data_IF_172273223743
#
_entry.id   IF_172273223743
#
_cell.length_a   1.000
_cell.length_b   1.000
_cell.length_c   1.000
_cell.angle_alpha   90.00
_cell.angle_beta   90.00
_cell.angle_gamma   90.00
#
_symmetry.space_group_name_H-M   'P 1'
#
loop_
_entity.id
_entity.type
_entity.pdbx_description
1 polymer ?
#
# COMPACT_ATOMS: atom_id res chain seq x y z
N UNK A 1 23.12 -4.13 -14.84
CA UNK A 1 21.46 -4.44 -14.48
C UNK A 1 21.10 -3.85 -12.94
N UNK A 2 19.81 -3.55 -13.09
CA UNK A 2 19.50 -4.16 -11.31
C UNK A 2 18.04 -5.43 -11.57
N UNK A 3 18.28 -5.44 -10.01
CA UNK A 3 16.86 -6.64 -10.19
C UNK A 3 16.42 -6.18 -8.81
N UNK A 4 14.71 -5.87 -9.16
CA UNK A 4 13.42 -5.26 -8.56
C UNK A 4 13.40 -6.80 -7.97
N UNK A 5 12.53 -6.74 -6.73
CA UNK A 5 11.95 -7.54 -5.71
C UNK A 5 10.80 -7.71 -4.78
N UNK A 6 9.73 -8.42 -4.70
CA UNK A 6 8.84 -8.11 -3.84
C UNK A 6 7.95 -7.98 -4.15
N UNK A 7 6.62 -8.38 -3.28
CA UNK A 7 4.93 -8.49 -3.69
C UNK A 7 4.79 -9.08 -2.53
N UNK A 8 3.36 -10.27 -3.40
CA UNK A 8 2.57 -10.65 -2.17
C UNK A 8 1.00 -9.84 -2.43
N UNK A 9 1.51 -8.85 -2.81
CA UNK A 9 0.29 -7.99 -2.11
C UNK A 9 -0.07 -6.72 -3.47
N UNK A 10 -0.74 -6.12 -3.57
CA UNK A 10 -0.52 -5.09 -4.92
C UNK A 10 0.20 -3.33 -3.87
N UNK A 11 0.26 -3.65 -2.51
CA UNK A 11 0.98 -2.21 -2.10
C UNK A 11 2.18 -2.75 -2.32
N UNK A 12 3.21 -3.76 -2.48
CA UNK A 12 4.23 -3.43 -2.45
C UNK A 12 4.46 -3.84 -3.93
N UNK A 13 3.58 -4.26 -4.80
CA UNK A 13 3.57 -4.00 -6.17
C UNK A 13 3.49 -2.57 -6.89
N UNK A 14 2.61 -2.09 -6.31
CA UNK A 14 2.61 -0.57 -6.73
C UNK A 14 3.82 0.30 -6.21
N UNK A 15 4.71 -0.01 -5.54
CA UNK A 15 6.18 0.02 -5.17
C UNK A 15 6.82 -0.28 -6.37
N UNK A 16 7.00 -1.34 -6.37
CA UNK A 16 7.90 -2.06 -7.50
C UNK A 16 7.98 -1.50 -8.77
N UNK A 17 6.48 -1.43 -8.94
CA UNK A 17 5.99 -0.19 -10.58
C UNK A 17 6.60 1.13 -10.86
N UNK A 18 6.63 1.58 -9.80
CA UNK A 18 6.71 2.84 -9.62
C UNK A 18 8.22 2.52 -9.79
N UNK A 19 9.38 2.24 -9.26
CA UNK A 19 10.39 1.85 -9.16
C UNK A 19 10.97 1.55 -10.13
N UNK A 20 10.62 0.84 -10.79
CA UNK A 20 10.54 0.17 -12.16
C UNK A 20 10.29 1.28 -13.48
N UNK A 21 9.15 1.94 -13.26
CA UNK A 21 8.95 3.20 -14.61
C UNK A 21 9.88 4.15 -14.29
N UNK A 22 10.57 4.77 -13.33
CA UNK A 22 11.62 5.47 -12.58
C UNK A 22 13.11 5.22 -13.50
N UNK A 23 13.35 3.37 -13.34
CA UNK A 23 14.38 3.35 -13.93
C UNK A 23 13.93 3.52 -15.73
N UNK A 24 13.22 2.80 -15.97
CA UNK A 24 12.72 3.20 -17.34
C UNK A 24 12.78 3.93 -18.28
N UNK A 25 12.35 5.23 -17.34
CA UNK A 25 12.47 6.51 -17.60
C UNK A 25 13.78 6.70 -17.76
N UNK A 26 14.93 6.31 -17.19
CA UNK A 26 16.30 6.75 -17.04
C UNK A 26 17.50 5.62 -17.84
N UNK A 27 16.41 4.94 -18.94
CA UNK A 27 17.13 3.83 -19.26
C UNK A 27 18.13 2.62 -18.86
N UNK A 28 17.69 2.36 -17.49
CA UNK A 28 18.43 1.80 -16.75
C UNK A 28 17.70 0.45 -16.55
N UNK A 29 18.41 -0.59 -17.31
CA UNK A 29 17.71 -2.36 -17.35
C UNK A 29 17.63 -3.35 -16.37
N UNK A 30 16.14 -2.93 -15.89
CA UNK A 30 15.87 -4.30 -14.76
C UNK A 30 15.34 -5.65 -14.72
N UNK A 31 15.79 -6.30 -14.38
CA UNK A 31 14.66 -7.25 -14.32
C UNK A 31 14.11 -7.18 -13.10
N UNK A 32 12.73 -8.20 -12.93
CA UNK A 32 11.40 -8.72 -11.58
C UNK A 32 11.89 -10.08 -11.33
N UNK A 33 11.90 -9.97 -10.40
CA UNK A 33 11.97 -11.31 -9.47
C UNK A 33 10.32 -11.28 -8.08
N UNK A 34 9.93 -12.47 -8.29
CA UNK A 34 8.38 -12.35 -7.71
C UNK A 34 8.07 -13.85 -7.30
N UNK A 35 7.05 -14.08 -6.88
CA UNK A 35 6.42 -15.28 -6.57
C UNK A 35 5.33 -16.11 -7.23
N UNK A 36 5.16 -17.22 -7.69
CA UNK A 36 4.04 -17.79 -8.07
C UNK A 36 2.90 -17.66 -7.45
N UNK A 37 3.23 -17.51 -5.52
CA UNK A 37 2.15 -16.79 -4.75
C UNK A 37 1.67 -15.85 -4.91
N UNK A 38 0.31 -15.40 -4.54
CA UNK A 38 -0.34 -13.60 -4.43
C UNK A 38 0.00 -13.29 -5.71
N UNK A 39 -0.08 -11.83 -6.27
CA UNK A 39 -0.71 -11.05 -7.34
C UNK A 39 0.95 -10.68 -7.90
N UNK A 40 1.34 -11.34 -7.68
CA UNK A 40 3.26 -10.89 -8.62
C UNK A 40 2.49 -11.08 -10.48
N UNK A 41 2.63 -12.40 -10.33
CA UNK A 41 2.07 -12.29 -12.14
C UNK A 41 1.50 -11.77 -12.58
N UNK A 42 0.07 -11.73 -11.93
CA UNK A 42 -1.15 -10.72 -12.58
C UNK A 42 -0.59 -9.18 -12.76
N UNK A 43 0.45 -8.94 -12.00
CA UNK A 43 0.86 -7.42 -12.30
C UNK A 43 2.10 -7.37 -13.37
N UNK A 44 2.86 -8.43 -13.29
CA UNK A 44 4.16 -8.06 -14.29
C UNK A 44 4.10 -9.51 -15.06
N UNK A 45 3.71 -10.14 -15.22
CA UNK A 45 3.96 -11.42 -16.75
C UNK A 45 3.98 -11.21 -17.72
N UNK A 46 3.30 -9.84 -18.17
CA UNK A 46 2.84 -9.29 -19.46
C UNK A 46 3.70 -7.66 -19.85
N UNK A 47 4.46 -7.17 -18.43
CA UNK A 47 5.25 -5.71 -18.18
C UNK A 47 6.30 -5.93 -18.92
N UNK A 48 6.14 -4.46 -20.04
CA UNK A 48 7.35 -4.07 -20.33
C UNK A 48 8.23 -3.18 -19.64
N UNK A 49 8.00 -2.88 -18.15
CA UNK A 49 8.80 -2.25 -17.51
C UNK A 49 10.67 -3.22 -17.47
N UNK A 50 10.44 -4.57 -17.68
CA UNK A 50 11.28 -5.57 -17.36
C UNK A 50 11.94 -6.06 -18.44
N UNK A 51 13.16 -6.17 -18.86
CA UNK A 51 14.03 -7.04 -19.78
C UNK A 51 13.28 -8.55 -19.41
N UNK A 52 13.59 -8.99 -18.40
CA UNK A 52 12.49 -10.41 -17.94
C UNK A 52 12.03 -10.33 -16.41
N UNK A 53 11.19 -11.15 -16.45
CA UNK A 53 10.38 -11.22 -15.12
C UNK A 53 10.65 -12.72 -14.70
N UNK A 54 10.81 -13.13 -13.79
CA UNK A 54 10.95 -14.38 -13.15
C UNK A 54 9.94 -14.67 -11.76
N UNK A 55 9.42 -15.66 -11.93
CA UNK A 55 8.17 -16.02 -10.72
C UNK A 55 8.66 -17.60 -10.41
N UNK A 56 9.28 -17.43 -8.45
CA UNK A 56 9.94 -18.38 -8.33
C UNK A 56 8.87 -18.81 -7.18
N UNK A 57 8.88 -20.70 -6.49
CA UNK A 57 8.02 -20.84 -5.59
C UNK A 57 9.04 -20.37 -4.35
N UNK A 58 8.01 -19.46 -3.80
CA UNK A 58 8.34 -18.73 -2.62
C UNK A 58 6.55 -18.63 -1.52
N UNK A 59 6.75 -18.73 -0.52
CA UNK A 59 5.57 -18.33 0.48
C UNK A 59 6.09 -18.29 1.50
N UNK A 60 5.03 -17.14 2.24
CA UNK A 60 5.31 -16.48 3.79
C UNK A 60 5.56 -17.76 5.27
N UNK A 61 6.87 -17.42 5.67
CA UNK A 61 6.68 -18.46 6.28
C UNK A 61 5.74 -17.81 7.97
N UNK A 62 5.50 -16.46 7.95
CA UNK A 62 4.61 -16.11 9.28
C UNK A 62 3.73 -16.90 9.61
N UNK A 63 3.49 -17.34 10.45
CA UNK A 63 1.98 -17.84 10.51
C UNK A 63 2.10 -19.29 10.79
N UNK A 64 3.08 -20.20 9.56
CA UNK A 64 3.28 -21.37 10.00
C UNK A 64 4.26 -22.16 10.94
N UNK A 65 3.43 -23.68 10.77
CA UNK A 65 4.43 -24.13 11.84
C UNK A 65 4.78 -25.42 11.65
N UNK A 66 5.40 -26.38 12.45
CA UNK A 66 6.53 -27.94 11.99
C UNK A 66 6.96 -28.25 10.34
N UNK A 67 6.08 -29.30 10.01
CA UNK A 67 6.81 -29.23 8.63
C UNK A 67 6.06 -28.30 7.56
N UNK A 68 5.10 -27.44 7.49
CA UNK A 68 4.51 -26.90 7.26
C UNK A 68 6.02 -25.22 6.46
N UNK A 69 6.65 -24.98 8.02
CA UNK A 69 7.85 -24.20 8.05
C UNK A 69 8.84 -24.28 7.80
N UNK A 70 9.12 -25.88 8.19
CA UNK A 70 10.51 -26.20 6.91
C UNK A 70 10.48 -26.13 5.84
N UNK A 71 9.21 -26.60 5.08
CA UNK A 71 9.16 -26.68 3.36
C UNK A 71 8.44 -25.16 3.61
N UNK A 72 8.39 -24.21 3.73
CA UNK A 72 8.66 -22.79 3.29
C UNK A 72 9.90 -22.35 3.34
N UNK A 73 10.94 -22.30 4.23
CA UNK A 73 12.36 -22.17 4.31
C UNK A 73 12.95 -22.91 3.48
N UNK A 74 13.09 -24.60 3.05
CA UNK A 74 13.53 -24.70 1.75
C UNK A 74 12.72 -24.55 0.42
N UNK A 75 11.66 -24.05 0.05
CA UNK A 75 11.25 -22.95 -1.16
C UNK A 75 12.53 -21.88 -1.01
N UNK A 76 12.32 -21.17 -0.01
CA UNK A 76 13.58 -19.59 0.07
C UNK A 76 14.28 -20.35 -0.40
N UNK A 77 15.15 -21.28 0.26
CA UNK A 77 16.30 -21.91 -0.15
C UNK A 77 16.76 -22.00 -1.55
N UNK A 78 15.83 -22.75 -2.17
CA UNK A 78 15.47 -23.05 -3.13
C UNK A 78 15.44 -21.67 -4.33
N UNK A 79 14.96 -20.85 -4.12
CA UNK A 79 14.91 -19.27 -4.82
C UNK A 79 15.67 -18.70 -4.44
N UNK A 80 16.39 -18.43 -3.30
CA UNK A 80 17.98 -18.19 -2.70
C UNK A 80 19.07 -18.54 -3.62
N UNK A 81 18.70 -19.85 -4.18
CA UNK A 81 19.95 -20.25 -5.01
C UNK A 81 20.02 -20.50 -7.04
N UNK A 82 18.14 -20.45 -7.05
CA UNK A 82 18.16 -19.50 -8.27
C UNK A 82 18.59 -18.16 -8.72
N UNK A 83 18.25 -17.44 -7.57
CA UNK A 83 18.47 -16.02 -7.91
C UNK A 83 19.78 -15.84 -7.49
N UNK A 84 20.61 -16.52 -7.12
CA UNK A 84 22.45 -16.34 -7.17
C UNK A 84 22.68 -16.84 -8.78
N UNK A 85 22.10 -17.70 -9.54
CA UNK A 85 22.19 -17.89 -10.88
C UNK A 85 21.88 -16.88 -12.08
N UNK A 86 20.25 -16.19 -11.66
CA UNK A 86 19.64 -15.56 -12.70
C UNK A 86 20.70 -13.90 -12.36
N UNK A 87 21.24 -13.99 -11.46
CA UNK A 87 22.12 -12.70 -10.76
C UNK A 87 23.69 -12.34 -11.73
N UNK A 88 24.02 -13.81 -11.89
CA UNK A 88 24.97 -14.29 -12.43
C UNK A 88 25.15 -13.57 -14.11
N UNK A 89 23.65 -14.70 -14.49
CA UNK A 89 23.46 -14.34 -16.26
C UNK A 89 22.92 -13.00 -16.48
N UNK A 90 22.32 -12.11 -15.32
CA UNK A 90 22.31 -10.76 -15.96
C UNK A 90 23.12 -9.72 -15.81
N UNK A 91 24.50 -10.42 -14.67
CA UNK A 91 25.20 -9.30 -14.36
C UNK A 91 24.84 -8.00 -13.09
N UNK A 92 23.84 -8.49 -13.09
CA UNK A 92 23.35 -7.77 -11.79
C UNK A 92 24.30 -7.12 -10.85
N UNK A 93 24.36 -6.00 -10.83
CA UNK A 93 24.84 -4.76 -9.76
C UNK A 93 24.14 -4.62 -8.80
N UNK A 94 22.78 -4.73 -8.30
CA UNK A 94 22.56 -4.13 -6.90
C UNK A 94 21.26 -5.22 -7.18
N UNK A 95 20.20 -5.12 -6.18
CA UNK A 95 18.70 -5.87 -5.37
C UNK A 95 18.49 -4.49 -4.80
N UNK A 96 16.92 -4.18 -5.30
CA UNK A 96 16.21 -3.60 -4.72
C UNK A 96 14.87 -4.42 -4.21
N UNK A 97 14.57 -4.29 -2.60
CA UNK A 97 13.33 -5.36 -2.32
C UNK A 97 12.75 -3.96 -1.30
N UNK A 98 11.91 -4.27 -2.28
CA UNK A 98 10.31 -3.61 -1.49
C UNK A 98 8.87 -4.15 -0.84
N UNK A 99 9.93 -5.56 -0.22
CA UNK A 99 9.84 -6.55 0.88
C UNK A 99 8.47 -7.19 0.84
N UNK A 100 7.72 -7.75 1.06
CA UNK A 100 6.58 -8.95 1.09
C UNK A 100 7.54 -10.50 0.98
N UNK A 101 6.42 -11.57 1.17
CA UNK A 101 7.49 -12.75 1.15
C UNK A 101 8.14 -12.98 -0.14
N UNK A 102 7.81 -12.21 -1.09
CA UNK A 102 8.30 -12.70 -2.51
C UNK A 102 9.88 -11.97 -3.06
N UNK A 103 9.99 -11.39 -1.64
CA UNK A 103 11.40 -10.76 -1.45
C UNK A 103 12.67 -11.34 -1.41
N UNK A 104 12.35 -12.42 -0.51
CA UNK A 104 13.24 -13.22 0.30
C UNK A 104 13.99 -14.21 -0.42
N UNK A 105 13.78 -14.52 -1.22
CA UNK A 105 14.97 -15.38 -2.01
C UNK A 105 16.03 -14.41 -2.69
N UNK A 106 15.88 -13.70 -3.56
CA UNK A 106 16.52 -11.98 -4.20
C UNK A 106 16.92 -11.51 -3.05
N UNK A 107 16.50 -11.16 -2.32
CA UNK A 107 17.27 -10.50 -0.52
C UNK A 107 18.10 -11.39 -0.41
N UNK A 108 18.29 -12.82 0.26
CA UNK A 108 18.98 -13.43 0.74
C UNK A 108 20.33 -13.93 -0.26
N UNK A 109 19.71 -13.86 -1.26
CA UNK A 109 20.85 -14.19 -2.40
C UNK A 109 22.00 -12.95 -2.55
N UNK A 110 21.78 -12.01 -1.76
CA UNK A 110 22.85 -11.19 -2.16
C UNK A 110 23.65 -10.97 -0.58
N UNK A 111 23.30 -11.75 -0.21
CA UNK A 111 24.28 -12.36 1.26
C UNK A 111 25.07 -12.77 0.99
N UNK A 112 26.58 -13.02 1.40
CA UNK A 112 28.07 -13.59 1.09
C UNK A 112 28.24 -13.07 -0.25
N UNK A 113 28.40 -12.43 -1.12
CA UNK A 113 28.35 -11.62 -2.38
C UNK A 113 28.61 -9.91 -2.32
N UNK A 114 28.95 -9.78 -3.38
CA UNK A 114 29.69 -8.13 -3.70
C UNK A 114 28.24 -7.22 -4.29
N UNK A 115 26.97 -7.45 -4.26
CA UNK A 115 25.90 -7.35 -4.53
C UNK A 115 25.40 -5.98 -3.49
N UNK A 116 25.29 -5.22 -3.86
CA UNK A 116 24.65 -4.26 -3.40
C UNK A 116 23.07 -4.66 -2.78
N UNK A 117 22.56 -4.47 -1.70
CA UNK A 117 20.75 -4.62 -1.30
C UNK A 117 20.31 -3.19 -0.79
N UNK A 118 19.51 -2.65 -1.44
CA UNK A 118 18.86 -1.55 -0.98
C UNK A 118 17.38 -2.03 -0.59
N UNK A 119 16.51 -1.57 -0.02
CA UNK A 119 15.68 -2.26 1.18
C UNK A 119 14.74 -1.21 1.05
N UNK A 120 13.02 -1.05 0.58
CA UNK A 120 12.00 0.07 0.55
C UNK A 120 11.09 -0.83 1.97
N UNK A 121 11.75 0.09 2.55
CA UNK A 121 9.94 -0.64 3.94
C UNK A 121 9.00 0.45 3.57
N UNK A 122 7.91 -0.17 3.53
CA UNK A 122 6.50 0.88 3.15
C UNK A 122 5.76 1.42 4.34
N UNK A 123 6.08 0.51 5.33
CA UNK A 123 5.18 0.10 6.66
C UNK A 123 5.56 1.26 7.72
N UNK A 124 5.16 1.86 8.75
CA UNK A 124 5.66 2.63 10.11
C UNK A 124 6.27 1.47 11.04
N UNK A 125 5.85 0.32 10.54
CA UNK A 125 6.37 -1.04 11.68
C UNK A 125 7.17 -1.77 10.24
N UNK A 126 8.70 -1.94 10.44
CA UNK A 126 9.21 -2.79 9.95
C UNK A 126 8.83 -4.13 9.38
N UNK A 127 8.09 -4.86 8.62
CA UNK A 127 8.26 -6.48 8.05
C UNK A 127 9.55 -7.05 8.58
N UNK A 128 9.21 -8.48 8.68
CA UNK A 128 9.91 -9.57 9.47
C UNK A 128 11.61 -9.64 8.66
N UNK A 129 10.99 -9.82 7.08
CA UNK A 129 12.25 -9.85 6.33
C UNK A 129 13.42 -8.55 6.12
N UNK A 130 12.47 -7.52 6.20
CA UNK A 130 13.51 -6.26 6.24
C UNK A 130 14.15 -6.11 7.46
N UNK A 131 13.83 -6.04 8.78
CA UNK A 131 14.12 -6.47 9.70
C UNK A 131 15.56 -7.44 9.71
N UNK A 132 15.26 -8.48 9.21
CA UNK A 132 16.44 -9.32 9.07
C UNK A 132 17.40 -8.88 8.62
N UNK A 133 17.25 -8.32 7.41
CA UNK A 133 18.45 -8.27 6.42
C UNK A 133 18.80 -6.36 6.27
N UNK A 134 18.32 -5.80 7.27
CA UNK A 134 18.47 -4.45 7.51
C UNK A 134 19.82 -4.13 8.13
N UNK A 135 20.74 -5.16 8.51
CA UNK A 135 22.07 -4.97 8.99
C UNK A 135 22.63 -4.87 7.64
N UNK A 136 22.18 -5.98 6.71
CA UNK A 136 23.17 -6.50 5.60
C UNK A 136 23.08 -5.41 4.78
N UNK A 137 22.17 -4.51 4.47
CA UNK A 137 21.44 -3.57 3.18
C UNK A 137 22.39 -2.21 3.25
N UNK A 138 22.59 -1.67 1.95
CA UNK A 138 23.60 -0.74 1.86
C UNK A 138 22.61 0.64 2.28
N UNK A 139 21.19 0.62 2.11
CA UNK A 139 20.47 1.72 1.81
C UNK A 139 19.28 1.23 3.09
N UNK A 140 18.62 1.74 3.31
CA UNK A 140 17.24 1.55 3.95
C UNK A 140 16.02 2.66 3.77
N UNK A 141 15.62 2.51 2.60
CA UNK A 141 14.62 3.79 2.26
C UNK A 141 12.94 3.55 3.14
N UNK A 142 12.31 4.46 3.47
CA UNK A 142 10.63 4.96 3.87
C UNK A 142 10.48 6.10 3.80
N UNK A 143 9.09 6.05 3.71
CA UNK A 143 8.28 7.40 3.94
C UNK A 143 7.99 7.69 5.32
N UNK A 144 7.84 6.70 6.69
CA UNK A 144 7.27 6.32 7.98
C UNK A 144 8.74 7.05 8.74
N UNK A 145 9.10 7.41 9.79
CA UNK A 145 10.07 6.96 10.58
C UNK A 145 10.98 6.13 11.16
N UNK A 146 11.82 5.45 11.07
CA UNK A 146 12.44 4.61 11.11
C UNK A 146 13.67 4.43 11.90
N UNK A 147 13.90 4.27 13.33
CA UNK A 147 15.07 3.97 13.91
C UNK A 147 16.14 3.36 13.79
N UNK A 148 16.95 3.53 12.77
CA UNK A 148 18.02 2.44 12.01
C UNK A 148 19.40 3.58 11.28
N UNK A 149 20.64 3.41 11.83
CA UNK A 149 21.52 4.40 10.91
C UNK A 149 21.80 4.58 9.28
N UNK A 150 21.12 3.66 8.93
CA UNK A 150 21.33 3.26 7.35
C UNK A 150 19.78 3.91 6.75
N UNK A 151 19.02 4.79 7.75
CA UNK A 151 17.80 4.66 7.20
C UNK A 151 18.06 6.20 6.50
N UNK A 152 17.19 5.95 5.19
CA UNK A 152 17.08 7.46 4.34
C UNK A 152 15.48 7.45 4.03
N UNK A 153 14.70 8.49 4.66
CA UNK A 153 13.56 9.49 4.81
C UNK A 153 12.80 9.74 3.64
N UNK A 154 12.72 9.47 2.43
CA UNK A 154 11.97 9.57 1.19
C UNK A 154 10.26 9.56 1.54
N UNK A 155 9.97 10.45 0.08
CA UNK A 155 8.45 10.66 -0.26
C UNK A 155 8.33 9.12 -0.62
N UNK A 156 7.01 8.27 -0.02
CA UNK A 156 6.52 7.48 -0.89
C UNK A 156 5.93 7.24 -2.24
N UNK A 157 6.66 6.52 -3.32
CA UNK A 157 6.13 6.55 -4.43
C UNK A 157 5.01 5.86 -4.82
N UNK A 158 4.16 7.22 -4.60
CA UNK A 158 2.73 7.68 -5.13
C UNK A 158 2.78 7.54 -6.69
N UNK A 159 1.70 6.59 -7.06
CA UNK A 159 1.13 6.97 -8.59
C UNK A 159 0.92 8.33 -9.04
N UNK A 160 1.67 8.71 -9.53
CA UNK A 160 1.42 10.13 -10.62
C UNK A 160 0.44 10.83 -10.51
N UNK A 161 -0.85 9.75 -11.09
CA UNK A 161 -2.52 10.41 -11.32
C UNK A 161 -3.15 10.52 -9.54
N UNK A 162 -2.60 10.79 -8.58
CA UNK A 162 -2.93 10.84 -7.56
C UNK A 162 -2.71 12.63 -7.17
N UNK A 163 -1.60 12.78 -7.73
CA UNK A 163 -1.18 14.13 -7.45
C UNK A 163 -1.53 15.29 -8.72
N UNK A 164 -1.31 14.71 -10.00
CA UNK A 164 -2.20 15.23 -11.16
C UNK A 164 -3.66 15.55 -10.46
N UNK A 165 -4.40 14.60 -9.90
CA UNK A 165 -6.53 14.82 -9.52
C UNK A 165 -6.15 15.82 -8.59
N UNK A 166 -5.18 16.05 -7.25
CA UNK A 166 -4.91 16.39 -5.90
C UNK A 166 -5.76 17.59 -5.99
N UNK A 167 -6.26 18.33 -5.10
CA UNK A 167 -7.40 19.24 -4.50
C UNK A 167 -7.81 19.33 -3.61
N UNK A 168 -7.95 20.62 -3.14
CA UNK A 168 -8.23 20.84 -1.50
C UNK A 168 -9.26 21.54 -1.59
N UNK A 169 -9.90 20.13 -0.94
CA UNK A 169 -11.51 19.99 -0.45
C UNK A 169 -11.90 21.16 0.81
N UNK A 170 -12.66 22.19 0.28
CA UNK A 170 -13.72 22.53 1.40
C UNK A 170 -14.92 22.68 1.64
N UNK A 171 -15.48 21.65 1.24
CA UNK A 171 -17.05 21.16 2.05
C UNK A 171 -16.65 19.85 1.68
N UNK A 172 -17.78 19.31 2.79
CA UNK A 172 -17.94 17.44 2.29
C UNK A 172 -19.38 17.15 1.63
N UNK A 173 -19.10 17.07 0.89
CA UNK A 173 -20.64 16.65 0.31
C UNK A 173 -20.62 15.08 -0.46
N UNK A 174 -19.85 14.07 -0.67
CA UNK A 174 -19.34 13.07 -0.91
C UNK A 174 -18.16 12.19 -0.16
N UNK A 175 -18.61 11.20 0.52
CA UNK A 175 -18.20 10.29 1.61
C UNK A 175 -18.19 9.04 1.24
N UNK A 176 -17.01 8.80 0.76
CA UNK A 176 -16.11 7.68 -0.04
C UNK A 176 -16.17 6.37 1.11
N UNK A 177 -16.74 5.26 1.48
CA UNK A 177 -16.31 3.52 2.06
C UNK A 177 -15.36 3.02 0.93
N UNK A 178 -14.08 2.71 1.39
CA UNK A 178 -12.77 1.91 0.65
C UNK A 178 -12.87 0.73 1.54
N UNK A 179 -13.21 -0.59 1.21
CA UNK A 179 -13.09 -2.18 1.82
C UNK A 179 -11.93 -2.62 0.97
N UNK A 180 -10.88 -1.54 -0.11
CA UNK A 180 -10.31 -2.87 -0.91
C UNK A 180 -10.96 -3.87 -1.60
N UNK A 181 -9.91 -4.04 -2.58
CA UNK A 181 -10.46 -4.97 -3.60
C UNK A 181 -11.01 -6.38 -2.98
N UNK A 182 -10.24 -7.21 -1.48
CA UNK A 182 -10.68 -8.22 -1.34
C UNK A 182 -12.45 -7.94 -0.33
N UNK A 183 -12.70 -6.52 -0.23
CA UNK A 183 -13.44 -5.94 0.82
C UNK A 183 -13.03 -6.10 2.00
N UNK A 184 -13.55 -5.09 2.81
CA UNK A 184 -13.63 -5.11 4.40
C UNK A 184 -14.97 -5.07 5.02
N UNK A 185 -15.30 -6.13 5.51
CA UNK A 185 -17.05 -6.28 6.51
C UNK A 185 -17.13 -5.32 7.15
N UNK A 186 -16.22 -4.99 8.36
CA UNK A 186 -16.32 -3.80 9.32
C UNK A 186 -16.61 -2.39 8.37
N UNK A 187 -16.41 -2.24 6.73
CA UNK A 187 -16.26 -0.90 6.53
C UNK A 187 -17.71 -0.55 5.88
N UNK A 188 -17.68 -2.27 5.32
CA UNK A 188 -19.38 -2.42 4.79
C UNK A 188 -20.47 -2.48 5.66
N UNK A 189 -19.93 -2.57 6.84
CA UNK A 189 -21.24 -2.80 7.54
C UNK A 189 -21.90 -1.16 8.54
N UNK A 190 -20.23 -0.80 8.65
CA UNK A 190 -20.33 0.55 8.97
C UNK A 190 -21.00 1.32 8.11
N UNK A 191 -20.89 1.23 7.23
CA UNK A 191 -21.43 1.93 5.30
C UNK A 191 -22.95 1.80 5.42
N UNK A 192 -23.24 0.43 5.48
CA UNK A 192 -24.97 -0.30 5.84
C UNK A 192 -25.91 0.84 7.21
N UNK A 193 -24.58 1.02 8.05
CA UNK A 193 -25.74 1.21 9.21
C UNK A 193 -25.87 3.11 9.00
N UNK A 194 -24.48 3.60 8.28
CA UNK A 194 -24.69 5.12 8.82
C UNK A 194 -25.43 5.94 7.47
N UNK A 195 -25.72 4.52 6.57
CA UNK A 195 -25.86 5.22 5.06
C UNK A 195 -27.40 5.87 5.14
N UNK A 196 -28.55 5.49 6.45
CA UNK A 196 -29.59 6.30 6.14
C UNK A 196 -29.56 8.04 6.84
N UNK A 197 -28.21 7.93 7.86
CA UNK A 197 -28.20 8.76 8.81
C UNK A 197 -27.33 10.03 7.57
N UNK A 198 -26.38 9.88 6.84
CA UNK A 198 -26.08 10.53 5.80
C UNK A 198 -26.62 11.05 4.76
N UNK A 199 -27.11 10.39 4.24
CA UNK A 199 -28.16 10.40 3.09
C UNK A 199 -29.11 11.49 3.85
N UNK A 200 -29.81 11.46 4.56
CA UNK A 200 -30.35 12.58 5.65
C UNK A 200 -29.96 13.95 5.74
N UNK A 201 -28.27 13.31 5.77
CA UNK A 201 -27.72 14.90 6.10
C UNK A 201 -27.17 15.72 4.84
N UNK A 202 -27.56 15.02 3.69
CA UNK A 202 -26.98 14.91 2.43
C UNK A 202 -26.26 15.12 1.53
N UNK A 203 -25.27 13.96 2.45
CA UNK A 203 -24.35 13.55 1.60
C UNK A 203 -24.75 12.63 0.53
N UNK A 204 -23.74 12.56 -0.53
CA UNK A 204 -23.68 11.85 -1.51
C UNK A 204 -22.50 10.32 -0.72
N UNK A 205 -22.88 9.47 -1.45
CA UNK A 205 -21.95 8.46 -1.03
C UNK A 205 -21.64 7.15 -2.38
N UNK A 206 -20.22 7.22 -2.25
CA UNK A 206 -19.67 6.14 -2.60
C UNK A 206 -19.07 4.82 -2.09
N UNK A 207 -19.15 3.60 -2.16
CA UNK A 207 -19.47 2.18 -1.44
C UNK A 207 -18.05 1.69 -2.47
N UNK A 208 -16.80 1.26 -2.46
CA UNK A 208 -16.33 0.02 -2.24
C UNK A 208 -16.31 -0.72 -2.28
N UNK A 209 -17.37 -2.05 -1.58
CA UNK A 209 -17.86 -3.17 -1.06
C UNK A 209 -16.58 -4.47 -1.13
N UNK A 210 -16.06 -4.41 -2.31
CA UNK A 210 -15.15 -5.28 -2.51
C UNK A 210 -16.09 -7.31 -3.22
N UNK A 211 -15.64 -7.55 -4.27
CA UNK A 211 -16.57 -8.56 -4.73
C UNK A 211 -17.04 -9.51 -4.04
N UNK A 212 -16.37 -10.28 -2.74
CA UNK A 212 -16.88 -11.26 -2.16
C UNK A 212 -17.90 -10.83 -1.60
N UNK A 213 -18.44 -9.48 -1.22
CA UNK A 213 -19.52 -8.80 -0.41
C UNK A 213 -20.60 -8.38 -0.98
N UNK A 214 -20.24 -7.94 -2.56
CA UNK A 214 -20.72 -7.13 -3.49
C UNK A 214 -22.48 -7.36 -3.26
N UNK A 215 -23.13 -8.45 -3.23
CA UNK A 215 -24.18 -9.28 -3.73
C UNK A 215 -25.08 -9.11 -1.93
N UNK A 216 -24.43 -9.28 -1.12
CA UNK A 216 -24.82 -8.68 0.04
C UNK A 216 -24.85 -7.34 0.63
N UNK A 217 -24.34 -6.55 0.14
CA UNK A 217 -24.40 -5.57 0.32
C UNK A 217 -25.41 -4.67 -0.44
N UNK A 218 -25.42 -4.75 -1.65
CA UNK A 218 -26.57 -4.55 -2.74
C UNK A 218 -28.05 -4.46 -1.89
N UNK A 219 -28.51 -6.08 -1.66
CA UNK A 219 -29.74 -6.11 -1.59
C UNK A 219 -30.04 -5.83 0.15
N UNK A 220 -28.50 -5.35 1.22
CA UNK A 220 -28.75 -4.84 1.90
C UNK A 220 -29.50 -3.24 1.81
N UNK A 221 -28.52 -2.43 1.43
CA UNK A 221 -29.44 -0.98 0.56
C UNK A 221 -30.57 -1.18 -0.27
N UNK A 222 -31.01 -2.55 -0.84
CA UNK A 222 -32.47 -2.24 -1.73
C UNK A 222 -33.43 -2.94 -0.78
N UNK A 223 -33.03 -3.50 0.31
CA UNK A 223 -34.15 -3.28 1.84
C UNK A 223 -34.24 -1.95 2.39
N UNK A 224 -33.07 -1.61 2.28
CA UNK A 224 -33.78 -0.17 2.84
C UNK A 224 -34.34 1.22 1.72
N UNK A 225 -34.42 0.95 0.67
CA UNK A 225 -34.47 1.42 -0.12
C UNK A 225 -33.50 2.79 -0.75
N UNK A 226 -32.10 2.32 -0.30
CA UNK A 226 -31.40 3.37 -0.36
C UNK A 226 -30.26 2.87 -2.04
N UNK A 227 -30.45 1.93 -2.26
CA UNK A 227 -29.57 1.42 -3.54
C UNK A 227 -29.77 2.43 -4.66
N UNK A 228 -30.41 3.40 -5.02
CA UNK A 228 -30.65 4.18 -6.05
C UNK A 228 -29.74 5.11 -5.57
N UNK A 229 -29.43 5.78 -4.08
CA UNK A 229 -28.75 6.74 -3.72
C UNK A 229 -27.43 6.91 -3.80
N UNK A 230 -26.78 5.37 -3.76
CA UNK A 230 -25.55 4.83 -3.50
C UNK A 230 -24.58 4.65 -5.23
N UNK A 231 -23.83 5.06 -5.00
CA UNK A 231 -22.85 5.13 -5.74
C UNK A 231 -22.26 3.42 -5.48
N UNK A 232 -22.49 2.42 -5.86
CA UNK A 232 -22.19 1.11 -5.44
C UNK A 232 -21.28 0.26 -6.02
N UNK A 233 -19.94 -0.33 -5.94
CA UNK A 233 -19.29 -0.82 -6.72
C UNK A 233 -18.19 -1.88 -6.11
N UNK A 234 -17.90 -3.25 -6.65
CA UNK A 234 -17.08 -4.23 -6.37
C UNK A 234 -15.48 -3.58 -6.05
N UNK A 235 -15.49 -3.46 -7.44
CA UNK A 235 -13.85 -3.74 -7.61
C UNK A 235 -13.86 -2.07 -8.87
N UNK A 236 -12.38 -1.35 -8.78
CA UNK A 236 -12.15 -0.58 -9.92
C UNK A 236 -11.17 -0.41 -10.09
N UNK A 237 -10.01 -0.30 -11.43
CA UNK A 237 -8.76 -0.29 -11.49
C UNK A 237 -8.34 1.20 -11.72
N UNK A 238 -9.56 2.34 -11.95
CA UNK A 238 -9.67 3.17 -11.83
C UNK A 238 -10.23 4.08 -10.26
N UNK A 239 -9.06 3.23 -9.31
CA UNK A 239 -9.75 3.88 -8.03
C UNK A 239 -9.65 5.75 -8.05
N UNK A 240 -8.81 6.01 -8.67
CA UNK A 240 -8.82 7.99 -8.48
C UNK A 240 -9.59 8.38 -9.09
N UNK A 241 -10.65 7.60 -9.96
CA UNK A 241 -12.13 8.57 -10.49
C UNK A 241 -13.25 8.62 -9.58
N UNK A 242 -13.17 7.75 -8.16
CA UNK A 242 -13.86 7.99 -7.07
C UNK A 242 -13.02 8.61 -6.03
N UNK A 243 -11.87 8.60 -5.69
CA UNK A 243 -11.18 9.65 -4.99
C UNK A 243 -11.10 10.89 -5.38
N UNK A 244 -11.20 11.28 -6.76
CA UNK A 244 -11.06 12.80 -7.15
C UNK A 244 -12.90 12.91 -6.89
N UNK A 245 -13.42 12.99 -6.65
CA UNK A 245 -14.99 12.88 -6.30
C UNK A 245 -15.01 13.11 -4.69
N UNK A 246 -14.30 11.98 -4.15
CA UNK A 246 -14.97 12.18 -2.97
C UNK A 246 -14.17 13.29 -1.98
N UNK A 247 -14.89 13.39 -0.27
CA UNK A 247 -14.37 14.77 0.02
C UNK A 247 -13.70 14.17 1.45
N UNK A 248 -14.24 12.87 1.96
CA UNK A 248 -13.62 12.38 2.82
C UNK A 248 -13.90 10.91 2.62
N UNK A 249 -12.83 10.37 3.07
CA UNK A 249 -12.79 8.84 2.79
C UNK A 249 -12.82 7.64 4.61
N UNK A 250 -13.33 6.85 4.02
CA UNK A 250 -13.36 6.17 5.42
C UNK A 250 -12.70 4.70 4.91
N UNK A 251 -11.30 4.37 5.59
CA UNK A 251 -10.88 3.09 4.94
C UNK A 251 -10.10 2.64 6.08
N UNK A 252 -9.68 1.29 5.26
CA UNK A 252 -8.51 1.13 5.97
C UNK A 252 -7.08 1.74 5.34
N UNK A 253 -6.19 1.33 6.75
CA UNK A 253 -4.64 1.89 6.86
C UNK A 253 -3.83 1.29 6.21
N UNK A 254 -3.75 0.91 4.93
CA UNK A 254 -2.50 0.34 4.32
C UNK A 254 -1.73 1.48 4.04
N UNK A 255 -0.04 1.16 3.83
CA UNK A 255 0.62 1.94 3.87
C UNK A 255 0.25 2.67 2.43
N UNK A 256 0.20 2.30 1.44
CA UNK A 256 -0.08 2.77 -0.16
C UNK A 256 -1.07 4.02 0.34
N UNK A 257 -2.54 3.60 0.63
CA UNK A 257 -3.74 4.12 1.09
C UNK A 257 -3.77 5.31 1.57
N UNK A 258 -2.66 5.22 2.82
CA UNK A 258 -2.76 6.05 3.64
C UNK A 258 -1.94 7.47 2.30
N UNK A 259 -0.87 6.98 1.99
CA UNK A 259 -0.19 7.86 1.17
C UNK A 259 -0.84 8.61 -0.53
N UNK A 260 -1.36 7.97 -0.55
CA UNK A 260 -2.14 7.96 -2.09
C UNK A 260 -3.74 8.75 -1.26
N UNK A 261 -4.20 8.57 -0.67
CA UNK A 261 -4.89 9.83 0.43
C UNK A 261 -4.22 11.15 0.93
N UNK A 262 -3.01 10.71 1.33
CA UNK A 262 -2.39 12.34 1.54
C UNK A 262 -1.94 12.98 0.40
N UNK A 263 -1.83 12.27 -1.02
CA UNK A 263 -1.17 12.99 -2.26
C UNK A 263 -2.25 13.72 -2.52
N UNK A 264 -3.57 12.92 -2.69
CA UNK A 264 -4.94 13.90 -3.19
C UNK A 264 -5.00 14.56 -2.11
N UNK A 265 -4.92 14.95 -1.34
CA UNK A 265 -5.22 15.70 0.15
C UNK A 265 -6.67 15.44 0.57
N UNK A 266 -6.99 14.12 0.43
CA UNK A 266 -8.70 13.59 0.89
C UNK A 266 -8.26 13.02 2.57
N UNK A 267 -9.08 14.09 3.51
CA UNK A 267 -8.73 13.17 4.73
C UNK A 267 -9.66 12.25 5.09
N UNK A 268 -8.81 11.32 5.81
CA UNK A 268 -9.28 9.93 6.00
C UNK A 268 -10.06 9.81 7.53
N UNK A 269 -10.67 8.73 8.06
CA UNK A 269 -10.89 8.21 9.10
C UNK A 269 -10.67 6.87 8.86
N UNK A 270 -9.81 6.38 9.43
CA UNK A 270 -9.01 4.74 9.18
C UNK A 270 -9.41 3.78 10.66
N UNK A 271 -9.90 2.71 9.67
CA UNK A 271 -10.68 1.72 10.57
C UNK A 271 -9.12 0.66 10.22
N UNK A 272 -7.95 0.38 11.14
CA UNK A 272 -6.81 -0.84 10.22
C UNK A 272 -7.52 -2.31 10.71
N UNK A 273 -6.85 -2.87 9.58
CA UNK A 273 -7.06 -4.40 9.77
C UNK A 273 -6.78 -5.11 10.96
N UNK A 274 -7.44 -5.54 11.61
CA UNK A 274 -7.55 -6.15 12.63
C UNK A 274 -6.08 -7.33 12.81
N UNK A 275 -6.17 -7.87 11.93
CA UNK A 275 -5.02 -8.91 11.68
C UNK A 275 -3.87 -8.50 11.08
N UNK A 276 -3.27 -6.87 10.80
CA UNK A 276 -2.11 -7.20 10.11
C UNK A 276 -0.85 -7.28 10.95
N UNK A 277 -0.06 -7.74 10.34
CA UNK A 277 1.28 -8.36 11.16
C UNK A 277 1.94 -6.85 11.91
N UNK A 278 1.73 -7.37 13.16
CA UNK A 278 2.02 -6.25 13.90
C UNK A 278 1.45 -4.90 14.53
N UNK A 279 0.39 -5.20 13.85
CA UNK A 279 -0.56 -4.08 13.99
C UNK A 279 -0.26 -2.55 12.85
N UNK A 280 0.69 -2.73 11.60
CA UNK A 280 1.55 -1.68 10.97
C UNK A 280 0.10 -1.04 10.82
N UNK A 281 -0.81 -1.32 10.34
CA UNK A 281 -2.07 -0.42 9.50
C UNK A 281 -2.70 0.78 10.63
N UNK A 282 -2.32 0.20 12.32
CA UNK A 282 -2.69 1.18 12.90
C UNK A 282 -1.57 2.09 13.10
N UNK A 283 -0.13 1.79 13.44
CA UNK A 283 0.64 2.80 13.33
C UNK A 283 1.02 3.74 11.50
N UNK A 284 0.79 3.03 10.92
CA UNK A 284 0.73 3.72 9.56
C UNK A 284 -0.18 5.37 9.43
N UNK A 285 -1.43 4.84 10.05
CA UNK A 285 -2.75 6.06 10.52
C UNK A 285 -1.89 6.75 11.46
N UNK A 286 -1.55 6.03 12.91
CA UNK A 286 -1.02 7.16 13.49
C UNK A 286 -0.36 8.43 13.95
N UNK A 287 0.53 8.06 12.58
CA UNK A 287 1.49 9.55 12.26
C UNK A 287 0.60 10.48 11.88
N UNK A 288 -0.39 10.25 10.78
CA UNK A 288 -1.46 11.06 10.10
C UNK A 288 -2.77 11.81 11.60
N UNK A 289 -3.29 10.73 12.45
CA UNK A 289 -3.80 11.10 13.50
C UNK A 289 -3.48 11.90 14.61
N UNK A 290 -1.99 11.85 14.93
CA UNK A 290 -1.15 12.39 16.18
C UNK A 290 -1.12 13.87 15.19
N UNK A 291 -1.05 13.90 13.89
CA UNK A 291 -1.00 15.38 13.61
C UNK A 291 -2.02 16.08 12.79
N UNK A 292 -3.43 15.18 13.86
CA UNK A 292 -4.57 15.82 13.58
C UNK A 292 -5.54 15.83 12.04
N UNK A 293 -4.39 15.37 11.56
CA UNK A 293 -4.46 15.15 9.66
C UNK A 293 -5.47 14.12 9.09
N UNK A 294 -6.30 13.59 10.59
CA UNK A 294 -7.04 11.83 9.81
C UNK A 294 -7.58 11.82 11.31
N UNK A 295 -8.46 10.71 11.17
CA UNK A 295 -8.41 9.92 12.70
C UNK A 295 -8.45 8.68 12.62
N UNK A 296 -8.17 7.74 13.41
CA UNK A 296 -7.85 6.30 13.30
C UNK A 296 -8.65 5.88 14.82
N UNK A 297 -9.25 4.97 14.35
CA UNK A 297 -10.04 4.02 15.01
C UNK A 297 -10.00 2.54 14.95
N UNK A 298 -9.86 1.82 15.97
CA UNK A 298 -9.94 0.11 16.11
C UNK A 298 -11.08 -0.53 15.64
N UNK A 299 -11.15 -1.27 15.27
CA UNK A 299 -12.68 -2.15 14.36
C UNK A 299 -12.93 -2.69 15.66
N UNK A 300 -12.58 -2.85 16.95
CA UNK A 300 -12.93 -3.62 17.91
C UNK A 300 -13.91 -2.73 18.86
N UNK A 301 -13.89 -1.63 18.64
CA UNK A 301 -14.38 -0.40 18.88
C UNK A 301 -14.83 0.71 18.09
N UNK A 302 -15.32 0.23 16.95
CA UNK A 302 -16.08 1.13 16.02
C UNK A 302 -17.22 1.36 16.21
N UNK A 303 -17.88 2.99 16.41
CA UNK A 303 -19.01 3.20 16.46
C UNK A 303 -19.20 4.21 15.51
N UNK A 304 -20.76 3.92 14.95
CA UNK A 304 -21.10 5.05 13.82
C UNK A 304 -21.01 6.35 14.62
N UNK A 305 -21.50 6.59 15.71
CA UNK A 305 -21.25 8.28 16.24
C UNK A 305 -19.76 8.80 16.51
N UNK A 306 -18.84 7.85 16.04
CA UNK A 306 -17.22 8.69 16.10
C UNK A 306 -17.19 8.63 14.56
N UNK A 307 -17.72 8.44 13.86
CA UNK A 307 -17.78 9.19 12.19
C UNK A 307 -18.16 10.16 11.97
N UNK A 308 -19.74 9.82 12.45
CA UNK A 308 -20.34 11.57 12.54
C UNK A 308 -19.40 12.34 13.51
N UNK A 309 -19.40 11.97 14.41
CA UNK A 309 -18.20 13.06 15.49
C UNK A 309 -17.07 13.64 14.51
N UNK A 310 -16.23 12.81 14.19
CA UNK A 310 -15.29 13.33 13.08
C UNK A 310 -15.70 14.24 11.44
N UNK A 311 -17.18 13.90 11.39
CA UNK A 311 -17.49 14.91 10.33
C UNK A 311 -17.83 16.00 10.88
N UNK A 312 -18.22 15.98 11.67
CA UNK A 312 -18.38 17.74 12.63
C UNK A 312 -17.26 18.14 12.56
N UNK A 313 -16.38 17.35 13.48
CA UNK A 313 -14.78 18.70 13.94
C UNK A 313 -14.21 18.79 12.57
N UNK A 314 -14.65 18.08 11.86
CA UNK A 314 -13.70 17.66 10.02
C UNK A 314 -13.89 19.20 9.35
N UNK A 315 -15.49 19.08 9.12
CA UNK A 315 -16.24 20.26 8.96
C UNK A 315 -15.75 21.97 8.45
N UNK A 316 -15.57 22.08 9.90
CA UNK A 316 -14.64 23.76 9.96
C UNK A 316 -13.12 23.97 9.58
N UNK A 317 -12.63 22.84 9.05
CA UNK A 317 -11.01 22.63 9.00
C UNK A 317 -10.86 22.11 7.80
N UNK A 318 -12.11 21.23 7.22
CA UNK A 318 -11.40 20.83 5.96
C UNK A 318 -10.16 21.07 4.82
N UNK A 319 -10.07 22.43 4.76
CA UNK A 319 -9.65 23.06 3.56
C UNK A 319 -8.18 23.10 4.33
N UNK A 320 -7.79 23.19 5.01
CA UNK A 320 -6.68 23.09 6.24
C UNK A 320 -6.16 21.91 6.32
N UNK A 321 -6.64 20.79 6.57
CA UNK A 321 -6.52 19.68 7.09
C UNK A 321 -6.02 19.00 5.22
N UNK A 322 -7.13 19.46 4.11
CA UNK A 322 -6.39 18.98 3.28
C UNK A 322 -5.35 19.58 2.49
N UNK A 323 -4.86 20.43 2.27
CA UNK A 323 -3.53 21.62 2.40
C UNK A 323 -2.54 20.83 2.83
N UNK A 324 -2.76 20.89 4.21
CA UNK A 324 -1.65 20.52 4.72
C UNK A 324 -1.10 18.69 4.39
N UNK A 325 -2.51 17.96 4.27
CA UNK A 325 -1.99 16.78 3.56
C UNK A 325 -0.88 16.75 1.99
N UNK A 326 -1.75 17.53 1.64
CA UNK A 326 -0.95 17.24 0.20
C UNK A 326 0.44 18.19 0.58
N UNK A 327 0.38 19.27 1.67
CA UNK A 327 2.00 19.47 1.73
C UNK A 327 3.01 18.48 2.39
N UNK A 328 2.49 17.27 3.00
CA UNK A 328 3.47 16.47 3.27
C UNK A 328 3.74 15.27 2.59
N UNK A 329 3.67 15.49 1.48
CA UNK A 329 4.37 14.80 0.32
C UNK A 329 4.63 15.20 -1.20
N UNK A 330 5.61 15.11 -2.14
CA UNK A 330 5.45 15.12 -3.07
C UNK A 330 5.47 13.91 -4.21
N UNK A 331 6.22 14.24 -5.91
CA UNK A 331 5.62 13.60 -6.32
C UNK A 331 7.01 12.63 -6.48
N UNK A 332 7.88 12.78 -6.28
CA UNK A 332 9.59 12.84 -6.00
C UNK A 332 9.94 11.55 -5.83
N UNK A 333 9.22 10.61 -4.73
CA UNK A 333 9.30 9.14 -4.25
C UNK A 333 10.26 8.79 -4.72
N UNK A 334 9.95 8.07 -5.92
CA UNK A 334 10.56 7.03 -7.15
C UNK A 334 11.70 7.52 -7.11
N UNK A 335 11.74 8.97 -7.92
CA UNK A 335 13.12 9.57 -8.59
C UNK A 335 14.13 9.94 -7.45
N UNK A 336 14.00 10.33 -6.03
CA UNK A 336 14.54 10.57 -5.46
C UNK A 336 15.46 8.82 -4.89
N UNK A 337 14.41 7.68 -4.60
CA UNK A 337 15.30 6.45 -4.27
C UNK A 337 15.95 6.10 -5.02
N UNK A 338 15.75 6.21 -6.42
CA UNK A 338 16.17 5.75 -7.60
C UNK A 338 17.68 6.53 -7.69
N UNK A 339 17.92 7.76 -7.44
CA UNK A 339 19.13 9.05 -7.47
C UNK A 339 19.85 8.67 -6.55
N UNK A 340 19.27 8.43 -5.22
CA UNK A 340 20.47 7.75 -4.15
C UNK A 340 20.72 6.48 -4.33
N UNK A 341 20.14 5.62 -4.95
CA UNK A 341 20.72 3.96 -5.12
C UNK A 341 21.79 4.14 -6.04
N UNK A 342 22.38 5.12 -7.43
CA UNK A 342 22.63 5.38 -7.96
C UNK A 342 24.44 6.11 -7.83
N UNK A 343 24.09 7.18 -6.75
CA UNK A 343 25.09 7.40 -5.96
C UNK A 343 25.75 6.87 -5.42
N UNK A 344 24.98 5.56 -4.23
CA UNK A 344 25.80 5.03 -3.81
C UNK A 344 26.53 3.16 -4.51
N UNK A 345 25.94 3.22 -5.86
CA UNK A 345 27.17 2.07 -6.79
C UNK A 345 28.40 2.58 -7.04
#
# INVERSE_FOLDING_TARGET
MFALTGGGTGGHLAIAKALAQELQKRQIPCIYIGSHAGQDKMWFAQSDLFEAVYFLDSTGVVNKKGLAKLAALHKIYNATKTCKKLFARHNTKAVISVGGFSAAGASLATLGSKLKLFIHEQNAISGLLNKLLSPFATQIFGSFALAHKRFYRCDYPVRQEFFTHARTRTEIKTILFLGGSQGAKAINNIALDLAPTLLARGYRIIHQCGERDKNRISQAYAQKDLLQDIELFAFSPKLIDFIKKSDVCISRAGAGSVWESCANGLPCFFIPYPFAAKDHQYHNALEFATANLAQVCRESTLHPQQILAFLDSLTPRIAQVSQALQDKISPNGAHTIITQILALL
#
